data_IF_834931530348
#
_entry.id   IF_834931530348
#
_cell.length_a   1.000
_cell.length_b   1.000
_cell.length_c   1.000
_cell.angle_alpha   90.00
_cell.angle_beta   90.00
_cell.angle_gamma   90.00
#
_symmetry.space_group_name_H-M   'P 1'
#
loop_
_entity.id
_entity.type
_entity.pdbx_description
1 polymer ?
#
# COMPACT_ATOMS: atom_id res chain seq x y z
N UNK A 1 16.34 1.66 8.46
CA UNK A 1 16.13 1.47 7.32
C UNK A 1 15.27 0.56 6.57
N UNK A 2 13.87 1.39 5.66
CA UNK A 2 13.03 0.30 5.28
C UNK A 2 13.67 -1.24 4.72
N UNK A 3 13.11 -2.10 4.86
CA UNK A 3 13.37 -3.56 4.71
C UNK A 3 12.81 -4.11 3.18
N UNK A 4 11.71 -3.10 2.70
CA UNK A 4 10.87 -3.69 1.40
C UNK A 4 11.23 -3.00 0.35
N UNK A 5 11.53 -3.47 -0.95
CA UNK A 5 11.65 -2.68 -1.88
C UNK A 5 10.12 -3.31 -2.43
N UNK A 6 10.10 -2.53 -3.86
CA UNK A 6 8.84 -2.49 -4.67
C UNK A 6 8.81 -2.17 -6.28
N UNK A 7 8.88 -3.15 -6.92
CA UNK A 7 9.15 -2.85 -8.49
C UNK A 7 8.21 -3.23 -8.80
N UNK A 8 6.49 -2.97 -8.47
CA UNK A 8 5.28 -2.73 -9.85
C UNK A 8 4.73 -3.88 -9.51
N UNK A 9 5.01 -5.03 -8.58
CA UNK A 9 4.29 -6.22 -8.29
C UNK A 9 3.00 -6.00 -7.63
N UNK A 10 1.34 -6.23 -8.26
CA UNK A 10 0.29 -6.09 -7.90
C UNK A 10 0.64 -6.71 -6.14
N UNK A 11 0.78 -8.18 -6.56
CA UNK A 11 0.84 -9.40 -5.17
C UNK A 11 1.65 -8.42 -4.15
N UNK A 12 2.58 -7.99 -4.43
CA UNK A 12 4.14 -7.55 -3.20
C UNK A 12 3.42 -5.78 -3.15
N UNK A 13 2.31 -5.31 -3.18
CA UNK A 13 2.37 -3.86 -3.30
C UNK A 13 1.10 -4.07 -1.86
N UNK A 14 0.06 -4.57 -1.54
CA UNK A 14 -0.25 -4.60 0.26
C UNK A 14 0.74 -4.84 1.61
N UNK A 15 1.79 -5.80 0.84
CA UNK A 15 3.03 -5.82 1.76
C UNK A 15 4.26 -4.79 1.87
N UNK A 16 4.17 -3.93 0.96
CA UNK A 16 5.34 -3.32 0.82
C UNK A 16 4.57 -1.50 1.83
N UNK A 17 3.58 -1.56 1.58
CA UNK A 17 2.62 -0.12 2.11
C UNK A 17 2.47 -0.40 3.62
N UNK A 18 2.28 -1.87 3.87
CA UNK A 18 2.41 -2.23 5.38
C UNK A 18 3.58 -1.89 6.20
N UNK A 19 4.49 -2.46 5.56
CA UNK A 19 6.12 -1.80 5.95
C UNK A 19 6.19 -0.43 6.10
N UNK A 20 5.97 0.56 4.91
CA UNK A 20 6.31 1.85 5.21
C UNK A 20 5.44 2.76 5.89
N UNK A 21 4.31 2.18 6.06
CA UNK A 21 3.37 2.40 7.35
C UNK A 21 4.02 2.09 8.75
N UNK A 22 4.36 1.15 8.80
CA UNK A 22 5.17 0.84 10.00
C UNK A 22 6.11 1.19 10.12
N UNK A 23 7.33 1.73 8.96
CA UNK A 23 8.30 2.46 9.45
C UNK A 23 8.22 4.13 9.62
N UNK A 24 6.70 3.89 9.08
CA UNK A 24 6.67 6.10 9.25
C UNK A 24 6.26 6.03 11.18
N UNK A 25 5.17 5.11 11.62
CA UNK A 25 5.00 5.24 12.71
C UNK A 25 6.44 4.94 13.70
N UNK A 26 7.31 4.27 13.53
CA UNK A 26 8.38 4.17 14.13
C UNK A 26 9.11 4.82 14.56
N UNK A 27 9.34 5.60 12.87
CA UNK A 27 10.28 6.88 12.89
C UNK A 27 10.44 8.05 12.54
N UNK A 28 8.89 7.82 11.93
CA UNK A 28 8.29 9.56 10.77
C UNK A 28 9.07 10.74 11.81
N UNK A 29 9.20 10.96 13.19
CA UNK A 29 9.44 11.47 13.88
C UNK A 29 11.03 11.81 13.95
N UNK A 30 11.26 11.04 13.57
CA UNK A 30 13.16 11.12 13.25
C UNK A 30 13.58 11.95 12.26
N UNK A 31 12.41 12.21 11.05
CA UNK A 31 12.39 13.18 9.39
C UNK A 31 12.37 14.39 9.96
N UNK A 32 13.10 15.71 9.20
CA UNK A 32 12.80 16.41 9.54
C UNK A 32 11.47 17.75 8.91
N UNK A 33 10.92 16.74 7.60
CA UNK A 33 10.01 17.01 6.90
C UNK A 33 9.48 16.37 6.15
N UNK A 34 8.29 16.23 5.31
CA UNK A 34 7.48 15.53 4.62
C UNK A 34 8.58 14.81 3.14
N UNK A 35 9.18 16.21 2.38
CA UNK A 35 10.11 15.87 1.65
C UNK A 35 10.97 14.71 2.08
N UNK A 36 11.50 14.46 3.17
CA UNK A 36 12.53 13.78 3.30
C UNK A 36 12.01 12.46 3.82
N UNK A 37 10.92 12.28 4.31
CA UNK A 37 9.86 11.19 4.58
C UNK A 37 9.47 10.42 3.47
N UNK A 38 9.36 11.74 1.81
CA UNK A 38 8.96 11.09 0.62
C UNK A 38 10.33 10.39 -0.20
N UNK A 39 11.31 11.03 0.18
CA UNK A 39 12.07 10.60 -0.23
C UNK A 39 12.64 9.04 -0.17
N UNK A 40 12.85 8.70 1.27
CA UNK A 40 12.86 7.80 1.83
C UNK A 40 12.26 6.63 1.65
N UNK A 41 11.11 6.75 1.39
CA UNK A 41 10.44 5.71 0.64
C UNK A 41 10.50 5.56 -0.99
N UNK A 42 10.46 6.91 -1.49
CA UNK A 42 11.16 6.39 -2.82
C UNK A 42 12.07 5.52 -3.01
N UNK A 43 13.42 6.08 -2.41
CA UNK A 43 14.39 4.97 -2.39
C UNK A 43 14.81 3.49 -2.36
N UNK A 44 13.34 3.12 -1.51
CA UNK A 44 13.10 1.54 -2.09
C UNK A 44 12.08 1.02 -3.04
N UNK A 45 12.19 2.04 -4.05
CA UNK A 45 11.37 1.81 -5.34
C UNK A 45 12.32 1.41 -6.02
N UNK A 46 12.25 0.56 -7.01
CA UNK A 46 12.76 -0.09 -8.02
C UNK A 46 12.29 -0.57 -9.40
N UNK A 47 12.71 -0.72 -10.83
CA UNK A 47 12.57 -1.08 -12.08
C UNK A 47 11.14 -0.19 -12.30
N UNK A 48 9.88 -0.13 -12.79
CA UNK A 48 8.93 0.46 -13.66
C UNK A 48 8.25 1.84 -12.44
N UNK A 49 8.47 1.26 -11.30
CA UNK A 49 8.26 2.11 -10.35
C UNK A 49 9.41 3.16 -9.99
N UNK A 50 10.50 2.82 -9.99
CA UNK A 50 11.77 3.95 -10.13
C UNK A 50 11.28 4.93 -11.32
N UNK A 51 11.06 4.39 -12.66
CA UNK A 51 11.08 5.03 -13.21
C UNK A 51 9.87 6.15 -13.58
N UNK A 52 8.77 5.64 -13.45
CA UNK A 52 7.26 6.58 -12.59
C UNK A 52 7.52 7.27 -11.48
N UNK A 53 8.55 7.09 -10.59
CA UNK A 53 8.76 8.17 -9.89
C UNK A 53 9.31 9.08 -10.31
N UNK A 54 10.50 9.02 -11.12
CA UNK A 54 11.43 9.90 -11.45
C UNK A 54 10.67 10.90 -12.94
N UNK A 55 9.39 10.75 -13.35
CA UNK A 55 8.52 11.07 -14.06
C UNK A 55 8.15 12.15 -12.81
N UNK A 56 7.10 11.80 -11.52
CA UNK A 56 6.43 12.95 -10.91
C UNK A 56 7.59 14.08 -10.43
N UNK A 57 9.08 13.27 -9.98
CA UNK A 57 10.04 13.97 -9.67
C UNK A 57 10.19 15.56 -10.42
N UNK A 58 10.69 15.01 -11.88
CA UNK A 58 10.56 16.13 -12.55
C UNK A 58 9.27 17.00 -13.52
N UNK A 59 8.13 16.68 -13.08
CA UNK A 59 6.85 17.22 -12.93
C UNK A 59 6.32 17.70 -11.41
N UNK A 60 7.28 18.14 -10.33
CA UNK A 60 6.86 18.55 -9.10
C UNK A 60 5.41 18.26 -8.82
N UNK A 61 5.15 16.63 -9.40
CA UNK A 61 3.99 16.46 -9.27
C UNK A 61 3.49 16.14 -7.52
N UNK A 62 2.00 16.49 -7.08
CA UNK A 62 1.10 17.08 -5.67
C UNK A 62 1.44 15.21 -4.79
N UNK A 63 1.72 14.36 -5.82
CA UNK A 63 1.71 13.16 -5.06
C UNK A 63 3.29 12.54 -4.47
N UNK A 64 4.16 13.73 -4.74
CA UNK A 64 5.40 13.49 -4.15
C UNK A 64 5.28 14.58 -2.58
N UNK A 65 3.65 15.42 -2.38
CA UNK A 65 4.16 16.13 -1.60
C UNK A 65 3.87 15.79 0.17
N UNK A 66 3.65 14.43 0.09
CA UNK A 66 3.09 13.64 1.68
C UNK A 66 3.80 12.40 1.16
N UNK A 67 3.84 11.45 2.15
CA UNK A 67 3.69 10.07 2.31
C UNK A 67 2.36 9.69 1.93
N UNK A 68 1.55 9.92 2.40
CA UNK A 68 0.34 9.47 1.74
C UNK A 68 -0.23 9.85 0.45
N UNK A 69 -0.21 11.04 0.32
CA UNK A 69 -0.01 11.11 -1.32
C UNK A 69 0.56 10.41 -2.05
N UNK A 70 1.99 9.77 -2.29
CA UNK A 70 2.46 8.83 -2.26
C UNK A 70 2.29 7.66 -2.39
N UNK A 71 1.50 7.05 -1.43
CA UNK A 71 0.70 5.56 -1.18
C UNK A 71 -0.40 5.68 -1.64
N UNK A 72 -0.93 6.54 -1.53
CA UNK A 72 -2.23 6.43 -2.64
C UNK A 72 -2.08 6.52 -3.74
N UNK A 73 -1.34 6.83 -4.71
CA UNK A 73 -0.81 6.74 -6.28
C UNK A 73 0.10 5.72 -6.32
N UNK A 74 1.04 5.03 -5.23
CA UNK A 74 1.07 3.57 -5.99
C UNK A 74 -0.18 2.91 -5.87
N UNK A 75 -0.75 3.10 -5.05
CA UNK A 75 -2.19 1.88 -5.18
C UNK A 75 -2.90 1.81 -6.21
N UNK A 76 -3.04 3.82 -6.71
CA UNK A 76 -4.02 3.62 -8.25
C UNK A 76 -3.18 2.87 -8.99
N UNK A 77 -2.02 3.39 -9.37
CA UNK A 77 -1.03 3.15 -10.36
C UNK A 77 -0.75 1.26 -10.75
N UNK A 78 -0.57 0.97 -9.28
CA UNK A 78 -0.31 -0.43 -9.49
C UNK A 78 -0.67 -1.56 -8.26
N UNK A 79 -1.48 -1.23 -8.11
CA UNK A 79 -3.13 -1.63 -7.16
C UNK A 79 -3.41 -2.80 -8.07
N UNK A 80 -3.97 -3.77 -8.02
CA UNK A 80 -5.28 -4.79 -9.06
C UNK A 80 -6.57 -4.18 -8.80
N UNK A 81 -6.95 -3.72 -9.75
CA UNK A 81 -8.08 -3.64 -9.71
C UNK A 81 -9.67 -4.51 -9.37
N UNK A 82 -8.90 -5.67 -10.08
CA UNK A 82 -9.94 -6.83 -9.92
C UNK A 82 -9.63 -7.38 -8.86
N UNK A 83 -8.56 -7.01 -7.66
CA UNK A 83 -8.13 -7.55 -6.29
C UNK A 83 -9.29 -7.20 -5.62
N UNK A 84 -9.77 -5.74 -5.85
CA UNK A 84 -10.32 -4.72 -4.94
C UNK A 84 -11.88 -5.33 -5.42
N UNK A 85 -12.18 -5.23 -6.15
CA UNK A 85 -13.57 -5.74 -6.85
C UNK A 85 -13.71 -7.15 -6.21
N UNK A 86 -12.93 -8.10 -6.48
CA UNK A 86 -12.78 -9.42 -5.93
C UNK A 86 -12.89 -10.05 -4.60
N UNK A 87 -12.30 -9.23 -3.89
CA UNK A 87 -12.31 -9.26 -2.64
C UNK A 87 -13.67 -8.39 -1.77
N UNK A 88 -14.43 -7.34 -2.51
CA UNK A 88 -16.00 -6.31 -2.39
C UNK A 88 -16.64 -7.87 -2.65
N UNK A 89 -16.42 -8.45 -4.00
CA UNK A 89 -17.67 -9.29 -4.43
C UNK A 89 -17.54 -10.92 -2.78
N UNK A 90 -16.18 -11.23 -2.30
CA UNK A 90 -16.10 -12.06 -1.37
C UNK A 90 -16.52 -11.66 0.00
N UNK A 91 -16.14 -10.29 0.42
CA UNK A 91 -17.32 -10.06 1.51
C UNK A 91 -18.91 -10.22 1.25
N UNK A 92 -19.35 -9.77 0.08
CA UNK A 92 -20.58 -9.74 -0.41
C UNK A 92 -21.28 -11.41 0.02
N UNK A 93 -20.54 -11.64 -0.64
CA UNK A 93 -20.92 -13.63 -0.54
C UNK A 93 -20.55 -13.85 0.68
N UNK A 94 -19.79 -13.80 1.34
CA UNK A 94 -19.03 -14.22 2.80
C UNK A 94 -20.77 -14.61 4.11
N UNK A 95 -20.72 -15.76 4.52
CA UNK A 95 -22.07 -16.10 5.38
C UNK A 95 -21.44 -16.59 6.33
N UNK A 96 -21.85 -16.55 7.40
CA UNK A 96 -21.41 -17.13 8.97
C UNK A 96 -22.03 -18.94 8.35
N UNK A 97 -23.31 -18.71 8.27
CA UNK A 97 -23.69 -20.36 8.22
C UNK A 97 -24.20 -21.39 9.19
N UNK A 98 -23.40 -22.69 9.17
CA UNK A 98 -23.38 -23.26 9.86
C UNK A 98 -21.94 -23.57 10.82
N UNK A 99 -20.66 -22.80 10.23
CA UNK A 99 -19.72 -22.63 10.81
C UNK A 99 -19.30 -21.57 11.81
N UNK A 100 -18.26 -21.49 12.46
CA UNK A 100 -18.40 -21.44 14.02
C UNK A 100 -17.93 -19.89 13.59
N UNK A 101 -18.04 -18.88 14.53
CA UNK A 101 -18.09 -17.60 14.32
C UNK A 101 -16.40 -17.28 14.21
N UNK A 102 -15.54 -18.07 14.97
CA UNK A 102 -14.09 -17.27 14.91
C UNK A 102 -14.08 -17.89 13.43
N UNK A 103 -14.07 -18.57 12.64
CA UNK A 103 -13.80 -18.93 11.38
C UNK A 103 -14.41 -18.21 10.81
N UNK A 104 -15.80 -17.48 10.46
CA UNK A 104 -16.06 -16.75 9.70
C UNK A 104 -15.35 -15.15 9.96
N UNK A 105 -15.21 -14.99 11.33
CA UNK A 105 -14.64 -13.93 11.64
C UNK A 105 -13.27 -13.79 11.35
N UNK A 106 -12.28 -14.89 10.93
CA UNK A 106 -11.03 -14.80 10.45
C UNK A 106 -11.31 -14.36 9.08
N UNK A 107 -12.19 -15.07 7.89
CA UNK A 107 -11.86 -14.92 6.97
C UNK A 107 -12.79 -13.60 6.56
N UNK A 108 -13.39 -13.16 7.15
CA UNK A 108 -14.18 -11.59 6.88
C UNK A 108 -12.63 -10.44 7.55
N UNK A 109 -11.95 -10.90 8.36
CA UNK A 109 -11.16 -10.07 8.60
C UNK A 109 -9.58 -10.55 7.57
N UNK A 110 -9.55 -11.70 7.11
CA UNK A 110 -8.83 -11.72 5.49
C UNK A 110 -8.68 -10.89 4.65
N UNK A 111 -10.04 -10.92 3.90
CA UNK A 111 -10.66 -10.71 2.99
C UNK A 111 -10.84 -8.98 3.54
N UNK A 112 -11.61 -8.47 4.59
CA UNK A 112 -11.22 -7.05 5.06
C UNK A 112 -9.68 -6.21 4.68
N UNK A 113 -8.48 -6.69 5.12
CA UNK A 113 -7.11 -6.66 5.10
C UNK A 113 -7.24 -6.15 3.61
N UNK A 114 -7.90 -7.09 2.57
CA UNK A 114 -7.28 -6.67 1.75
C UNK A 114 -8.61 -5.67 0.73
N UNK A 115 -9.42 -4.98 1.13
CA UNK A 115 -9.98 -4.17 1.43
C UNK A 115 -9.86 -2.76 1.88
N UNK A 116 -8.74 -2.76 2.88
CA UNK A 116 -8.14 -1.29 3.85
C UNK A 116 -7.26 -0.92 3.41
N UNK A 117 -7.13 0.34 2.70
CA UNK A 117 -6.59 1.36 2.17
C UNK A 117 -5.30 1.67 3.43
#
# INVERSE_FOLDING_TARGET
>A
PLRATFNGSPEKLAFFLNQVWSHLNHHGNNYPDEATRVDVNMANLEAEVADWVTILHDEDAPELATPDALLGSLWTCFGDPAQNQQAEIEVRRLRQGTRPVTEYIHEFCSIAVRLRH
#
